data_IF_920203948423
#
_entry.id   IF_920203948423
#
_cell.length_a   1.000
_cell.length_b   1.000
_cell.length_c   1.000
_cell.angle_alpha   90.00
_cell.angle_beta   90.00
_cell.angle_gamma   90.00
#
_symmetry.space_group_name_H-M   'P 1'
#
loop_
_entity.id
_entity.type
_entity.pdbx_description
1 polymer ?
#
# COMPACT_ATOMS: atom_id res chain seq x y z
N UNK A 1 -5.96 -14.26 1.54
CA UNK A 1 -5.47 -13.17 0.98
C UNK A 1 -6.42 -13.35 -0.18
N UNK A 2 -7.23 -12.02 -0.05
CA UNK A 2 -8.10 -11.84 -1.26
C UNK A 2 -8.27 -10.03 -1.26
N UNK A 3 -9.43 -9.68 -2.09
CA UNK A 3 -10.47 -8.55 -2.22
C UNK A 3 -11.08 -8.30 -0.61
N UNK A 4 -11.73 -9.67 0.00
CA UNK A 4 -12.53 -9.20 1.55
C UNK A 4 -11.75 -8.60 2.38
N UNK A 5 -10.13 -8.93 2.12
CA UNK A 5 -9.70 -7.97 3.14
C UNK A 5 -9.76 -6.34 2.71
N UNK A 6 -10.25 -5.79 1.92
CA UNK A 6 -10.25 -4.50 1.88
C UNK A 6 -11.27 -3.56 2.49
N UNK A 7 -10.48 -2.79 3.70
CA UNK A 7 -11.54 -1.66 4.24
C UNK A 7 -11.81 -2.79 5.81
N UNK A 8 -10.73 -3.55 5.93
CA UNK A 8 -11.13 -4.66 6.92
C UNK A 8 -9.72 -3.77 8.09
N UNK A 9 -10.00 -4.73 9.07
CA UNK A 9 -8.36 -4.15 10.06
C UNK A 9 -8.19 -6.01 10.74
N UNK A 10 -7.16 -6.55 10.69
CA UNK A 10 -6.43 -7.63 10.71
C UNK A 10 -5.43 -7.79 11.35
N UNK A 11 -5.47 -8.70 12.37
CA UNK A 11 -3.71 -9.02 13.04
C UNK A 11 -2.71 -9.61 12.23
N UNK A 12 -1.98 -9.48 13.02
CA UNK A 12 -0.99 -10.50 12.01
C UNK A 12 -1.13 -11.98 11.46
N UNK A 13 -1.89 -12.51 11.76
CA UNK A 13 -2.46 -13.72 11.65
C UNK A 13 -3.25 -13.80 10.66
N UNK A 14 -4.29 -12.53 10.65
CA UNK A 14 -5.21 -12.46 9.30
C UNK A 14 -6.76 -12.19 10.07
N UNK A 15 -6.44 -12.75 11.69
CA UNK A 15 -7.97 -12.16 12.22
C UNK A 15 -8.45 -10.84 12.11
N UNK A 16 -9.84 -10.88 11.66
CA UNK A 16 -10.13 -9.67 11.97
C UNK A 16 -10.68 -8.92 13.28
N UNK A 17 -10.03 -7.52 13.67
CA UNK A 17 -10.03 -7.14 15.12
C UNK A 17 -10.72 -5.99 14.85
N UNK A 18 -11.88 -5.29 13.80
CA UNK A 18 -12.48 -4.25 13.49
C UNK A 18 -14.19 -4.62 14.06
N UNK A 19 -14.52 -5.82 14.67
CA UNK A 19 -16.00 -6.05 14.56
C UNK A 19 -16.78 -6.08 13.84
N UNK A 20 -16.65 -5.95 12.60
CA UNK A 20 -17.11 -6.61 11.37
C UNK A 20 -17.46 -8.32 11.41
N UNK A 21 -17.31 -8.76 11.93
CA UNK A 21 -17.62 -10.11 11.89
C UNK A 21 -16.35 -11.02 11.14
N UNK A 22 -16.40 -11.98 10.57
CA UNK A 22 -15.57 -13.09 9.77
C UNK A 22 -15.17 -12.06 8.27
N UNK A 23 -14.05 -12.48 7.79
CA UNK A 23 -13.26 -12.44 7.02
C UNK A 23 -13.58 -14.07 6.22
N UNK A 24 -14.50 -14.28 5.07
CA UNK A 24 -14.84 -14.98 3.97
C UNK A 24 -13.64 -15.07 2.80
N UNK A 25 -12.12 -15.26 2.91
CA UNK A 25 -11.13 -15.06 1.97
C UNK A 25 -11.02 -16.58 1.61
N UNK A 26 -11.50 -16.91 0.23
CA UNK A 26 -11.31 -18.33 -0.20
C UNK A 26 -9.64 -18.72 -0.64
N UNK A 27 -8.44 -18.00 -0.54
CA UNK A 27 -7.49 -18.30 -0.79
C UNK A 27 -6.50 -18.46 0.84
N UNK A 28 -4.88 -19.09 0.80
CA UNK A 28 -4.44 -18.96 1.71
C UNK A 28 -3.14 -18.74 0.96
N UNK A 29 -2.26 -18.09 1.66
CA UNK A 29 -0.85 -18.10 1.03
C UNK A 29 0.17 -18.15 2.18
N UNK A 30 1.40 -18.93 1.89
CA UNK A 30 2.55 -19.19 3.32
C UNK A 30 3.35 -17.74 2.92
N UNK A 31 3.25 -17.27 4.35
CA UNK A 31 4.22 -15.62 4.63
C UNK A 31 5.76 -15.32 4.11
N UNK A 32 6.41 -16.92 4.25
CA UNK A 32 7.86 -17.01 4.09
C UNK A 32 7.90 -17.51 2.52
N UNK A 33 7.53 -16.86 1.33
CA UNK A 33 7.72 -16.97 0.22
C UNK A 33 8.73 -16.20 -0.58
N UNK A 34 9.09 -17.09 -1.33
CA UNK A 34 10.85 -16.45 -2.06
C UNK A 34 10.19 -15.02 -3.39
N UNK A 35 11.21 -14.46 -3.01
CA UNK A 35 10.71 -12.87 -4.01
C UNK A 35 11.02 -13.18 -5.51
N UNK A 36 10.24 -12.69 -6.38
CA UNK A 36 10.64 -12.98 -8.09
C UNK A 36 12.29 -12.48 -8.03
N UNK A 37 12.47 -13.66 -9.29
CA UNK A 37 14.21 -13.53 -9.68
C UNK A 37 14.44 -12.07 -10.46
N UNK A 38 15.23 -12.47 -11.57
CA UNK A 38 15.58 -11.06 -12.81
C UNK A 38 14.47 -11.19 -13.31
N UNK A 39 14.37 -12.04 -14.09
CA UNK A 39 13.78 -12.73 -15.44
C UNK A 39 12.63 -11.60 -15.30
N UNK A 40 11.49 -12.58 -14.09
CA UNK A 40 10.17 -11.72 -14.42
C UNK A 40 10.12 -10.32 -14.15
N UNK A 41 11.29 -9.50 -14.02
CA UNK A 41 11.23 -7.97 -13.32
C UNK A 41 11.11 -7.07 -14.49
N UNK A 42 10.22 -6.18 -14.42
CA UNK A 42 10.79 -5.09 -15.53
C UNK A 42 10.83 -3.77 -14.81
N UNK A 43 11.35 -3.02 -15.47
CA UNK A 43 11.74 -1.77 -15.49
C UNK A 43 10.33 -0.96 -14.95
N UNK A 44 10.49 0.12 -13.69
CA UNK A 44 9.30 0.59 -13.81
C UNK A 44 8.98 2.01 -14.39
N UNK A 45 8.00 1.98 -14.76
CA UNK A 45 7.75 2.74 -15.52
C UNK A 45 6.47 3.42 -15.40
N UNK A 46 5.68 3.12 -14.47
CA UNK A 46 4.72 3.86 -13.81
C UNK A 46 4.51 4.81 -13.04
N UNK A 47 4.41 6.24 -12.71
CA UNK A 47 4.31 7.02 -11.52
C UNK A 47 3.30 6.15 -10.66
N UNK A 48 3.52 6.68 -9.52
CA UNK A 48 2.58 6.67 -8.46
C UNK A 48 2.62 7.76 -7.41
N UNK A 49 1.53 8.52 -7.88
CA UNK A 49 1.30 10.29 -7.12
C UNK A 49 1.15 10.06 -5.53
N UNK A 50 2.00 10.83 -4.84
CA UNK A 50 1.49 11.16 -3.51
C UNK A 50 0.58 11.77 -3.50
N UNK A 51 0.78 13.42 -3.90
CA UNK A 51 -0.23 14.65 -3.95
C UNK A 51 0.21 15.18 -3.50
N UNK A 52 1.93 15.41 -3.04
CA UNK A 52 2.45 15.92 -2.02
C UNK A 52 3.60 16.79 -3.02
N UNK A 53 3.46 17.61 -3.30
CA UNK A 53 4.35 18.53 -4.22
C UNK A 53 5.71 18.61 -4.22
N UNK A 54 6.46 18.67 -3.08
CA UNK A 54 7.83 18.39 -2.93
C UNK A 54 8.05 16.78 -3.34
N UNK A 55 7.65 15.96 -2.95
CA UNK A 55 7.80 14.57 -3.03
C UNK A 55 7.43 14.19 -4.66
N UNK A 56 6.24 14.51 -5.09
CA UNK A 56 6.23 14.41 -6.85
C UNK A 56 6.90 15.12 -7.78
N UNK A 57 7.37 16.53 -7.08
CA UNK A 57 8.15 16.73 -8.43
C UNK A 57 9.46 16.87 -8.09
N UNK A 58 10.36 16.68 -6.68
CA UNK A 58 11.94 16.54 -6.54
C UNK A 58 12.20 15.06 -6.33
N UNK A 59 11.44 14.36 -5.95
CA UNK A 59 11.53 12.79 -5.12
C UNK A 59 10.90 11.78 -5.57
N UNK A 60 10.52 11.81 -7.32
CA UNK A 60 9.07 10.83 -8.10
C UNK A 60 9.33 9.53 -7.65
N UNK A 61 8.07 8.90 -6.82
CA UNK A 61 7.79 7.30 -6.58
C UNK A 61 7.26 6.81 -8.19
N UNK A 62 7.69 5.69 -8.32
CA UNK A 62 7.20 4.94 -9.37
C UNK A 62 6.69 3.49 -8.32
N UNK A 63 5.80 2.82 -9.14
CA UNK A 63 5.21 1.51 -8.96
C UNK A 63 5.80 0.43 -9.23
N UNK A 64 5.85 0.35 -8.01
CA UNK A 64 7.18 -1.29 -7.86
C UNK A 64 8.87 -0.69 -7.81
N UNK A 65 8.97 0.21 -6.96
CA UNK A 65 10.00 0.90 -6.35
C UNK A 65 9.63 0.87 -4.86
N UNK A 66 10.90 0.67 -3.99
CA UNK A 66 10.48 0.67 -2.76
C UNK A 66 11.55 2.10 -2.52
N UNK A 67 10.57 3.35 -1.64
CA UNK A 67 11.22 4.41 -1.02
C UNK A 67 11.24 4.34 0.75
N UNK A 68 12.16 5.24 0.78
CA UNK A 68 12.39 5.28 2.75
C UNK A 68 11.95 6.62 3.26
N UNK A 69 11.11 6.73 3.48
CA UNK A 69 10.78 7.60 4.55
C UNK A 69 11.72 7.69 5.99
N UNK A 70 12.09 8.71 6.15
CA UNK A 70 13.35 8.55 7.06
C UNK A 70 13.05 9.56 7.99
N UNK A 71 13.35 9.61 9.60
CA UNK A 71 13.31 10.81 10.42
C UNK A 71 13.17 11.28 11.47
N UNK A 72 13.30 12.17 12.41
CA UNK A 72 13.36 11.84 13.96
C UNK A 72 11.64 11.82 14.50
N UNK A 73 11.69 11.58 15.55
CA UNK A 73 10.12 11.81 16.13
C UNK A 73 9.67 13.26 15.64
N UNK A 74 8.11 12.89 15.77
CA UNK A 74 7.42 14.10 15.39
C UNK A 74 7.91 14.62 13.88
N UNK A 75 8.53 14.04 12.80
CA UNK A 75 8.82 14.86 11.70
C UNK A 75 7.54 14.68 10.32
N UNK A 76 6.56 14.39 11.12
CA UNK A 76 5.39 13.98 9.79
C UNK A 76 5.71 12.83 8.96
N UNK A 77 6.49 11.66 9.26
CA UNK A 77 6.48 10.58 8.32
C UNK A 77 5.57 9.97 8.14
N UNK A 78 4.64 9.83 9.53
CA UNK A 78 3.29 8.78 9.47
C UNK A 78 2.34 9.78 8.14
N UNK A 79 1.93 11.40 8.16
CA UNK A 79 1.24 12.12 7.57
C UNK A 79 1.58 11.77 6.11
N UNK A 80 3.00 11.88 5.68
CA UNK A 80 3.38 11.84 4.26
C UNK A 80 3.23 10.21 3.82
N UNK A 81 2.71 9.01 4.54
CA UNK A 81 2.04 7.88 4.42
C UNK A 81 0.30 7.84 4.08
N UNK A 82 -0.01 8.74 5.15
CA UNK A 82 -1.14 8.61 5.07
C UNK A 82 -2.16 9.81 4.08
N UNK A 83 -1.05 10.75 3.56
CA UNK A 83 -2.15 12.32 2.89
C UNK A 83 -1.72 11.11 1.22
N UNK A 84 -0.45 10.48 0.98
CA UNK A 84 -0.37 9.26 -0.41
C UNK A 84 -1.35 8.50 -0.01
N UNK A 85 -2.27 7.48 0.39
CA UNK A 85 -3.26 6.67 0.76
C UNK A 85 -4.58 7.27 0.37
N UNK A 86 -4.71 8.17 0.86
CA UNK A 86 -5.91 9.50 0.79
C UNK A 86 -6.20 9.89 -1.00
N UNK A 87 -4.67 10.13 -1.47
CA UNK A 87 -5.23 10.09 -2.65
C UNK A 87 -5.53 9.77 -4.01
N UNK A 88 -5.15 8.35 -3.18
CA UNK A 88 -5.16 7.53 -4.36
C UNK A 88 -6.73 6.91 -4.45
N UNK A 89 -7.87 7.79 -3.29
CA UNK A 89 -8.88 7.55 -4.24
C UNK A 89 -9.64 8.25 -5.18
N UNK A 90 -9.04 9.76 -5.24
CA UNK A 90 -9.01 10.14 -6.76
C UNK A 90 -9.34 8.92 -7.84
N UNK A 91 -8.15 8.20 -8.50
CA UNK A 91 -8.02 7.35 -8.89
C UNK A 91 -8.49 6.05 -8.98
N UNK A 92 -9.05 5.76 -7.80
CA UNK A 92 -9.57 4.46 -7.64
C UNK A 92 -11.45 4.49 -7.92
N UNK A 93 -11.80 5.90 -7.65
CA UNK A 93 -13.68 6.24 -7.44
C UNK A 93 -13.52 6.38 -9.31
N UNK A 94 -12.31 6.14 -10.15
CA UNK A 94 -12.49 6.66 -11.62
C UNK A 94 -12.82 5.12 -12.16
N UNK A 95 -13.19 4.93 -14.03
CA UNK A 95 -13.32 3.75 -14.75
C UNK A 95 -12.05 3.11 -14.94
N UNK A 96 -10.74 3.58 -15.17
CA UNK A 96 -9.90 3.21 -15.39
C UNK A 96 -8.74 2.02 -14.18
N UNK A 97 -9.60 1.18 -14.59
CA UNK A 97 -8.63 -0.55 -13.85
C UNK A 97 -7.35 0.10 -13.31
N UNK A 98 -6.47 0.18 -14.46
CA UNK A 98 -5.25 -0.05 -14.43
C UNK A 98 -4.44 1.04 -13.58
N UNK A 99 -5.02 2.21 -13.42
CA UNK A 99 -4.77 3.68 -12.65
C UNK A 99 -5.13 3.40 -11.23
N UNK A 100 -6.03 2.23 -10.41
CA UNK A 100 -6.64 1.82 -9.41
C UNK A 100 -5.21 1.36 -8.35
N UNK A 101 -5.50 1.61 -7.33
CA UNK A 101 -4.08 1.73 -6.17
C UNK A 101 -4.76 0.82 -5.01
N UNK A 102 -4.84 -0.14 -4.40
CA UNK A 102 -4.96 -0.68 -3.60
C UNK A 102 -3.93 -0.56 -2.02
N UNK A 103 -4.39 0.13 -1.48
CA UNK A 103 -3.29 0.56 -0.32
C UNK A 103 -3.37 -0.45 1.02
N UNK A 104 -2.26 -1.01 1.81
CA UNK A 104 -1.95 -1.51 2.93
C UNK A 104 -1.28 -0.62 3.71
N UNK A 105 -2.02 -0.82 4.92
CA UNK A 105 -0.42 0.32 5.85
C UNK A 105 -0.80 -1.02 7.49
N UNK A 106 0.48 -0.99 7.69
CA UNK A 106 0.95 -1.91 8.80
C UNK A 106 1.16 -1.28 9.85
N UNK A 107 0.62 -1.20 10.62
CA UNK A 107 1.25 -0.85 12.16
C UNK A 107 2.19 -1.58 12.87
N UNK A 108 3.29 -1.36 13.62
CA UNK A 108 3.87 -1.97 14.22
C UNK A 108 4.05 -1.41 15.70
N UNK A 109 3.95 -1.57 16.55
CA UNK A 109 4.27 -1.22 18.40
C UNK A 109 3.51 -0.09 18.21
N UNK A 110 2.43 0.51 17.58
CA UNK A 110 1.87 1.67 17.66
C UNK A 110 0.43 1.20 19.01
#
# INVERSE_FOLDING_TARGET
VGEELLGRVVDALGNPIDGKGPITSKTRRRVGLKAPGIIPRISVREPMQTGIKAVDSLVPIGRGQRELIIGDRQTGKTSIAIDTIINQKRFNDGTDEKKKLYCIYVAIGQ
#
